data_IF_406079886183
#
_entry.id   IF_406079886183
#
_cell.length_a   1.000
_cell.length_b   1.000
_cell.length_c   1.000
_cell.angle_alpha   90.00
_cell.angle_beta   90.00
_cell.angle_gamma   90.00
#
_symmetry.space_group_name_H-M   'P 1'
#
loop_
_entity.id
_entity.type
_entity.pdbx_description
1 polymer ?
#
# COMPACT_ATOMS: atom_id res chain seq x y z
N UNK A 1 72.42 -4.55 73.85
CA UNK A 1 72.17 -4.02 71.66
C UNK A 1 72.94 -2.57 72.17
N UNK A 2 74.02 -2.07 71.48
CA UNK A 2 74.55 -0.67 71.53
C UNK A 2 73.20 0.72 71.24
N UNK A 3 73.12 1.27 72.00
CA UNK A 3 71.99 2.60 71.76
C UNK A 3 72.26 3.21 70.34
N UNK A 4 73.48 2.92 69.69
CA UNK A 4 73.70 3.38 68.60
C UNK A 4 72.84 3.18 67.53
N UNK A 5 72.60 1.46 67.62
CA UNK A 5 71.74 0.81 66.49
C UNK A 5 70.17 0.42 67.13
N UNK A 6 70.01 1.02 68.43
CA UNK A 6 68.67 1.13 68.41
C UNK A 6 67.78 2.26 67.92
N UNK A 7 68.60 3.89 67.52
CA UNK A 7 67.96 4.38 67.57
C UNK A 7 68.43 4.28 65.76
N UNK A 8 69.52 3.78 64.93
CA UNK A 8 69.50 3.31 63.87
C UNK A 8 67.88 2.75 62.96
N UNK A 9 67.88 1.68 63.78
CA UNK A 9 66.87 0.99 63.55
C UNK A 9 65.40 1.54 63.56
N UNK A 10 65.34 2.37 64.59
CA UNK A 10 63.86 3.10 64.68
C UNK A 10 64.32 4.21 63.61
N UNK A 11 65.14 4.62 63.11
CA UNK A 11 65.11 5.70 61.85
C UNK A 11 64.95 4.79 60.73
N UNK A 12 65.29 3.77 60.52
CA UNK A 12 64.77 2.87 59.15
C UNK A 12 63.45 2.71 59.47
N UNK A 13 62.52 1.95 60.41
CA UNK A 13 61.20 2.09 60.70
C UNK A 13 60.47 3.18 60.32
N UNK A 14 60.62 4.54 60.82
CA UNK A 14 60.41 5.54 60.41
C UNK A 14 60.27 5.55 58.53
N UNK A 15 61.51 5.72 58.10
CA UNK A 15 61.92 6.13 56.49
C UNK A 15 60.85 4.66 56.08
N UNK A 16 60.69 3.34 56.78
CA UNK A 16 59.68 2.75 55.86
C UNK A 16 58.24 3.20 55.74
N UNK A 17 57.96 2.93 57.22
CA UNK A 17 56.56 4.32 57.04
C UNK A 17 55.96 5.08 56.21
N UNK A 18 56.86 5.72 56.40
CA UNK A 18 56.93 7.32 55.00
C UNK A 18 56.63 6.93 53.73
N UNK A 19 57.83 5.54 53.59
CA UNK A 19 57.57 5.06 51.88
C UNK A 19 56.08 4.24 51.87
N UNK A 20 55.77 3.94 52.79
CA UNK A 20 54.54 2.89 52.75
C UNK A 20 53.41 3.82 52.63
N UNK A 21 53.18 4.69 53.26
CA UNK A 21 52.65 5.77 53.37
C UNK A 21 52.30 6.57 51.84
N UNK A 22 53.76 6.98 50.90
CA UNK A 22 53.80 7.48 50.07
C UNK A 22 53.41 6.77 48.60
N UNK A 23 53.40 5.52 48.69
CA UNK A 23 53.07 4.28 47.87
C UNK A 23 51.44 4.39 48.23
N UNK A 24 50.79 4.25 49.23
CA UNK A 24 49.75 4.43 49.17
C UNK A 24 48.52 5.24 48.79
N UNK A 25 49.28 6.66 49.23
CA UNK A 25 48.83 7.79 48.88
C UNK A 25 48.57 8.00 46.99
N UNK A 26 49.82 7.56 46.45
CA UNK A 26 49.94 7.27 45.36
C UNK A 26 49.30 6.03 44.42
N UNK A 27 48.99 4.96 44.67
CA UNK A 27 47.80 4.10 44.05
C UNK A 27 46.69 4.67 44.68
N UNK A 28 46.44 5.30 45.63
CA UNK A 28 44.78 6.08 45.74
C UNK A 28 44.89 7.04 44.72
N UNK A 29 45.41 7.59 44.44
CA UNK A 29 45.52 8.86 43.38
C UNK A 29 45.48 7.86 41.95
N UNK A 30 46.16 7.22 41.82
CA UNK A 30 46.29 6.30 40.51
C UNK A 30 44.54 5.45 40.57
N UNK A 31 43.96 5.01 41.51
CA UNK A 31 42.94 4.65 41.03
C UNK A 31 41.90 5.30 41.33
N UNK A 32 41.78 6.72 41.90
CA UNK A 32 41.03 7.75 42.07
C UNK A 32 40.85 8.23 40.43
N UNK A 33 42.26 8.55 39.71
CA UNK A 33 42.46 8.97 38.42
C UNK A 33 41.16 8.28 37.14
N UNK A 34 42.41 6.81 37.38
CA UNK A 34 41.54 5.41 36.70
C UNK A 34 39.97 5.51 37.26
N UNK A 35 39.37 6.18 38.12
CA UNK A 35 37.94 5.93 38.03
C UNK A 35 37.38 6.96 37.47
N UNK A 36 37.51 7.83 37.37
CA UNK A 36 37.53 9.63 36.95
C UNK A 36 37.53 9.08 35.73
N UNK A 37 38.63 8.82 34.93
CA UNK A 37 38.93 8.58 33.33
C UNK A 37 38.27 7.55 32.85
N UNK A 38 37.29 6.13 33.67
CA UNK A 38 36.43 5.79 33.41
C UNK A 38 35.06 6.60 33.44
N UNK A 39 34.64 7.08 34.33
CA UNK A 39 33.77 7.89 34.16
C UNK A 39 33.24 8.59 33.59
N UNK A 40 34.05 9.77 32.68
CA UNK A 40 34.42 10.59 31.92
C UNK A 40 34.02 9.81 30.20
N UNK A 41 34.95 8.79 30.60
CA UNK A 41 34.67 7.90 29.40
C UNK A 41 33.07 7.03 28.71
N UNK A 42 32.66 6.99 30.03
CA UNK A 42 31.39 6.35 29.95
C UNK A 42 30.28 7.56 29.82
N UNK A 43 30.64 9.02 30.17
CA UNK A 43 30.15 9.54 30.25
C UNK A 43 29.74 10.43 28.11
N UNK A 44 30.74 10.23 28.04
CA UNK A 44 31.34 10.34 26.43
C UNK A 44 30.77 9.24 25.82
N UNK A 45 30.90 8.04 25.77
CA UNK A 45 29.89 6.77 25.07
C UNK A 45 28.39 7.07 25.23
N UNK A 46 27.75 7.26 26.27
CA UNK A 46 26.25 8.19 26.22
C UNK A 46 26.27 9.23 25.71
N UNK A 47 26.59 10.02 25.61
CA UNK A 47 26.30 11.12 25.05
C UNK A 47 26.62 11.12 23.52
N UNK A 48 27.65 10.06 23.06
CA UNK A 48 27.97 9.74 21.80
C UNK A 48 26.38 9.16 20.95
N UNK A 49 26.18 7.63 22.07
CA UNK A 49 24.59 7.10 21.80
C UNK A 49 23.61 8.13 21.96
N UNK A 50 23.46 9.03 22.60
CA UNK A 50 22.38 9.83 22.83
C UNK A 50 22.11 10.82 21.50
N UNK A 51 23.56 11.66 21.02
CA UNK A 51 23.41 12.41 20.08
C UNK A 51 23.14 11.40 18.51
N UNK A 52 23.54 10.42 18.73
CA UNK A 52 23.63 9.42 16.91
C UNK A 52 22.02 8.59 17.16
N UNK A 53 21.20 8.64 18.53
CA UNK A 53 19.68 8.29 18.46
C UNK A 53 19.01 9.68 17.84
N UNK A 54 19.10 10.78 18.66
CA UNK A 54 18.78 12.21 18.25
C UNK A 54 18.98 12.42 16.74
N UNK A 55 20.12 11.96 16.00
CA UNK A 55 20.09 12.15 14.82
C UNK A 55 19.87 11.16 14.00
N UNK A 56 19.47 9.89 14.24
CA UNK A 56 18.56 9.04 13.46
C UNK A 56 17.20 9.41 13.76
N UNK A 57 16.89 9.93 14.80
CA UNK A 57 15.09 9.79 15.23
C UNK A 57 14.82 11.53 13.75
N UNK A 58 15.69 12.33 13.92
CA UNK A 58 15.44 13.48 13.00
C UNK A 58 15.46 13.49 12.05
N UNK A 59 16.47 12.41 11.03
CA UNK A 59 16.29 11.64 10.01
C UNK A 59 15.43 11.04 9.41
N UNK A 60 14.42 10.18 10.31
CA UNK A 60 13.48 9.37 10.01
C UNK A 60 12.08 10.21 10.42
N UNK A 61 11.94 11.55 10.35
CA UNK A 61 11.55 12.52 11.03
C UNK A 61 11.28 13.24 10.00
N UNK A 62 11.97 13.63 9.17
CA UNK A 62 12.59 14.65 7.22
C UNK A 62 11.42 13.81 6.72
N UNK A 63 10.92 14.69 5.22
CA UNK A 63 9.98 14.07 4.84
C UNK A 63 11.14 13.25 3.67
N UNK A 64 10.42 11.93 3.02
CA UNK A 64 11.26 11.24 2.39
C UNK A 64 11.44 11.33 0.50
N UNK A 65 12.64 10.96 -0.54
CA UNK A 65 12.59 10.65 -1.49
C UNK A 65 11.43 9.91 -1.85
N UNK A 66 11.07 9.38 -3.33
CA UNK A 66 10.22 8.61 -3.85
C UNK A 66 10.88 7.59 -3.70
N UNK A 67 11.98 6.98 -3.74
CA UNK A 67 12.57 5.96 -4.12
C UNK A 67 12.67 5.28 -2.33
N UNK A 68 12.81 5.98 -1.96
CA UNK A 68 12.79 6.03 -0.40
C UNK A 68 11.39 5.58 0.17
N UNK A 69 10.35 6.75 0.05
CA UNK A 69 9.53 6.01 0.14
C UNK A 69 8.81 5.05 -0.07
N UNK A 70 9.17 4.68 -1.19
CA UNK A 70 8.33 3.23 -2.22
C UNK A 70 8.94 2.20 -1.81
N UNK A 71 10.52 2.23 -1.17
CA UNK A 71 10.98 1.14 -0.61
C UNK A 71 10.21 0.60 1.12
N UNK A 72 10.17 1.87 2.28
CA UNK A 72 9.04 2.23 3.01
C UNK A 72 7.88 1.74 2.77
N UNK A 73 7.23 1.93 2.19
CA UNK A 73 5.74 1.39 1.21
C UNK A 73 5.49 0.02 1.45
N UNK A 74 6.84 -0.72 0.67
CA UNK A 74 6.81 -1.88 0.73
C UNK A 74 7.54 -2.92 1.74
N UNK A 75 8.52 -2.08 2.38
CA UNK A 75 8.76 -3.20 3.75
C UNK A 75 7.55 -3.16 4.79
N UNK A 76 6.93 -2.13 4.97
CA UNK A 76 5.63 -2.16 5.27
C UNK A 76 4.50 -3.32 4.73
N UNK A 77 4.12 -3.88 3.51
CA UNK A 77 3.45 -4.38 2.83
C UNK A 77 3.90 -5.95 3.54
N UNK A 78 5.37 -6.13 3.63
CA UNK A 78 5.80 -7.70 3.88
C UNK A 78 5.61 -7.49 5.18
N UNK A 79 5.31 -6.59 6.31
CA UNK A 79 5.84 -7.10 7.61
C UNK A 79 4.20 -7.32 8.27
N UNK A 80 3.14 -6.68 7.14
CA UNK A 80 1.67 -7.45 7.61
C UNK A 80 1.39 -8.76 7.54
N UNK A 81 0.77 -9.22 8.94
CA UNK A 81 0.32 -10.77 8.75
C UNK A 81 -0.74 -10.77 8.22
N UNK A 82 -1.00 -11.81 7.52
CA UNK A 82 -2.36 -12.75 7.15
C UNK A 82 -2.69 -13.78 8.13
N UNK A 83 -3.75 -13.47 8.53
CA UNK A 83 -4.46 -14.58 9.50
C UNK A 83 -5.07 -15.69 8.47
N UNK A 84 -4.56 -17.15 8.89
CA UNK A 84 -4.39 -18.69 8.00
C UNK A 84 -5.47 -19.28 8.78
N UNK A 85 -5.69 -19.22 9.40
CA UNK A 85 -6.38 -19.83 10.26
C UNK A 85 -8.17 -19.89 10.46
N UNK A 86 -8.62 -20.71 9.20
CA UNK A 86 -9.92 -20.87 9.22
C UNK A 86 -10.90 -20.39 10.30
N UNK A 87 -10.96 -20.70 11.51
CA UNK A 87 -11.70 -20.04 12.86
C UNK A 87 -11.75 -18.74 13.00
N UNK A 88 -10.65 -18.34 12.65
CA UNK A 88 -10.57 -16.59 12.98
C UNK A 88 -10.89 -15.96 11.76
N UNK A 89 -11.23 -16.38 10.10
CA UNK A 89 -11.34 -15.93 9.15
C UNK A 89 -13.03 -15.51 8.95
N UNK A 90 -13.26 -14.76 7.82
CA UNK A 90 -14.42 -14.72 7.41
C UNK A 90 -14.91 -15.87 6.40
N UNK A 91 -15.81 -16.51 6.54
CA UNK A 91 -16.48 -17.77 6.14
C UNK A 91 -17.57 -17.18 4.64
N UNK A 92 -17.32 -17.78 3.84
CA UNK A 92 -18.73 -17.60 2.77
C UNK A 92 -18.01 -17.67 1.74
N UNK A 93 -18.68 -17.85 0.42
CA UNK A 93 -18.01 -17.92 -1.17
C UNK A 93 -17.99 -16.71 -1.31
N UNK A 94 -16.49 -16.44 -2.08
CA UNK A 94 -15.92 -15.86 -2.66
C UNK A 94 -16.64 -14.28 -3.68
N UNK A 95 -17.71 -15.10 -4.30
CA UNK A 95 -18.44 -14.51 -5.21
C UNK A 95 -19.57 -14.55 -5.46
N UNK A 96 -20.97 -14.18 -6.09
CA UNK A 96 -22.01 -14.31 -6.05
C UNK A 96 -22.59 -13.74 -7.32
N UNK A 97 -22.33 -15.14 -8.63
CA UNK A 97 -22.02 -15.08 -9.74
C UNK A 97 -24.12 -14.86 -10.74
N UNK A 98 -24.68 -14.68 -10.01
CA UNK A 98 -26.10 -14.66 -10.26
C UNK A 98 -26.36 -12.87 -11.03
N UNK A 99 -26.82 -13.36 -12.38
CA UNK A 99 -27.49 -12.40 -13.19
C UNK A 99 -26.43 -11.32 -13.32
N UNK A 100 -25.14 -11.59 -13.59
CA UNK A 100 -23.90 -10.87 -13.95
C UNK A 100 -24.03 -10.99 -15.86
N UNK A 101 -23.45 -9.80 -15.86
CA UNK A 101 -22.50 -9.56 -17.82
C UNK A 101 -21.42 -10.68 -17.37
N UNK A 102 -21.07 -11.45 -18.42
CA UNK A 102 -19.77 -12.53 -18.49
C UNK A 102 -19.03 -11.76 -19.34
N UNK A 103 -17.64 -12.17 -19.09
CA UNK A 103 -16.65 -11.69 -20.61
C UNK A 103 -16.99 -12.81 -21.23
N UNK A 104 -16.81 -12.26 -22.50
CA UNK A 104 -16.63 -13.55 -23.76
C UNK A 104 -15.41 -14.38 -23.70
N UNK A 105 -14.43 -13.43 -23.33
CA UNK A 105 -13.14 -13.75 -23.35
C UNK A 105 -12.38 -13.20 -21.99
N UNK A 106 -11.67 -13.76 -21.40
CA UNK A 106 -10.73 -13.15 -20.50
C UNK A 106 -9.29 -13.73 -20.97
N UNK A 107 -8.47 -12.47 -21.44
CA UNK A 107 -6.73 -13.08 -22.25
C UNK A 107 -6.06 -12.46 -21.77
N UNK A 108 -4.60 -13.20 -21.13
CA UNK A 108 -3.57 -12.56 -20.89
C UNK A 108 -2.75 -11.48 -21.38
N UNK A 109 -2.52 -10.38 -20.52
CA UNK A 109 -1.79 -8.96 -20.93
C UNK A 109 -0.41 -8.84 -21.00
N UNK A 110 0.13 -9.49 -21.94
CA UNK A 110 1.53 -9.96 -22.39
C UNK A 110 2.31 -8.36 -22.40
N UNK A 111 1.95 -7.69 -22.99
CA UNK A 111 2.74 -5.94 -22.57
C UNK A 111 2.27 -5.46 -21.77
N UNK A 112 1.44 -5.89 -20.43
CA UNK A 112 1.11 -5.37 -19.27
C UNK A 112 2.42 -4.84 -18.75
N UNK A 113 3.72 -4.86 -18.63
CA UNK A 113 4.96 -4.57 -17.95
C UNK A 113 4.98 -3.31 -18.41
N UNK A 114 5.55 -3.70 -20.33
CA UNK A 114 5.84 -2.48 -20.81
C UNK A 114 5.44 -1.36 -20.88
N UNK A 115 3.79 -1.59 -20.57
CA UNK A 115 2.96 -0.35 -20.67
C UNK A 115 3.12 0.26 -19.65
N UNK A 116 3.27 -0.50 -18.08
CA UNK A 116 3.59 0.30 -16.84
C UNK A 116 5.53 1.11 -16.77
N UNK A 117 5.90 -0.06 -17.62
CA UNK A 117 7.51 0.98 -17.64
C UNK A 117 7.17 2.21 -18.23
N UNK A 118 6.48 2.45 -19.56
CA UNK A 118 6.01 3.88 -20.13
C UNK A 118 6.11 4.72 -19.13
N UNK A 119 5.17 4.71 -17.82
CA UNK A 119 4.79 5.73 -16.41
C UNK A 119 5.83 6.03 -16.08
N UNK A 120 7.13 4.81 -15.80
CA UNK A 120 8.05 4.66 -15.03
C UNK A 120 9.39 5.88 -15.91
N UNK A 121 9.74 5.78 -17.12
CA UNK A 121 10.09 6.35 -17.62
C UNK A 121 9.59 8.26 -18.13
N UNK A 122 8.56 8.13 -17.90
CA UNK A 122 8.02 9.20 -17.60
C UNK A 122 8.89 10.11 -16.56
N UNK A 123 8.40 9.51 -15.26
CA UNK A 123 8.92 9.43 -14.00
C UNK A 123 10.61 9.86 -14.14
N UNK A 124 11.06 9.39 -14.48
CA UNK A 124 12.86 9.14 -14.72
C UNK A 124 13.16 10.55 -15.72
N UNK A 125 12.32 11.20 -16.45
CA UNK A 125 12.77 12.28 -16.84
C UNK A 125 12.66 13.21 -16.08
N UNK A 126 12.01 13.25 -15.10
CA UNK A 126 12.26 14.18 -14.16
C UNK A 126 12.87 14.15 -12.57
N UNK A 127 14.46 13.54 -12.68
CA UNK A 127 15.23 13.56 -11.57
C UNK A 127 15.28 14.75 -10.37
N UNK A 128 14.62 15.65 -10.55
CA UNK A 128 14.37 16.32 -9.24
C UNK A 128 13.49 16.01 -8.19
N UNK A 129 12.03 15.28 -9.00
CA UNK A 129 10.73 14.74 -8.53
C UNK A 129 11.28 13.78 -7.55
N UNK A 130 12.49 12.68 -8.12
CA UNK A 130 12.95 11.76 -7.90
C UNK A 130 13.55 12.18 -6.10
N UNK A 131 14.95 13.10 -6.56
CA UNK A 131 15.61 13.51 -5.26
C UNK A 131 15.00 14.71 -4.53
N UNK A 132 13.68 15.07 -4.75
CA UNK A 132 13.28 15.90 -3.55
C UNK A 132 12.51 15.23 -2.15
N UNK A 133 12.88 15.85 -1.44
CA UNK A 133 11.94 15.30 -0.21
C UNK A 133 10.76 15.58 -0.03
N UNK A 134 9.68 15.16 -1.01
CA UNK A 134 8.15 15.04 -0.71
C UNK A 134 7.44 14.90 -0.14
N UNK A 135 7.75 13.69 -0.05
CA UNK A 135 7.00 12.25 0.36
C UNK A 135 6.53 11.87 2.35
N UNK A 136 6.17 11.49 2.47
CA UNK A 136 5.71 11.33 4.13
C UNK A 136 6.92 10.41 4.51
N UNK A 137 7.42 10.78 6.08
CA UNK A 137 8.49 10.60 6.89
C UNK A 137 8.52 8.65 7.30
N UNK A 138 9.74 8.36 7.11
CA UNK A 138 9.76 7.16 7.55
C UNK A 138 9.20 6.84 8.93
N UNK A 139 9.22 7.78 9.76
CA UNK A 139 8.43 7.55 10.93
C UNK A 139 6.91 8.15 11.11
N UNK A 140 6.26 8.58 9.88
CA UNK A 140 4.94 8.41 9.96
C UNK A 140 4.64 7.37 8.96
N UNK A 141 5.37 6.57 8.62
CA UNK A 141 4.82 5.33 7.88
C UNK A 141 4.75 4.44 9.25
N UNK A 142 6.10 4.27 10.07
CA UNK A 142 6.26 3.05 10.49
C UNK A 142 4.75 3.36 12.00
N UNK A 143 4.44 4.77 12.50
CA UNK A 143 3.49 5.09 12.90
C UNK A 143 2.31 4.28 12.36
N UNK A 144 2.12 4.25 11.06
CA UNK A 144 0.84 3.49 10.43
C UNK A 144 0.93 2.01 10.51
N UNK A 145 1.80 1.38 10.68
CA UNK A 145 2.48 0.22 10.54
C UNK A 145 2.18 -0.84 12.08
N UNK A 146 2.48 0.36 12.85
CA UNK A 146 1.32 0.06 14.63
C UNK A 146 0.28 0.13 14.64
N UNK A 147 -0.06 1.08 13.71
CA UNK A 147 -1.94 0.66 13.68
C UNK A 147 -2.42 0.04 12.68
N UNK A 148 -2.28 -0.90 11.94
CA UNK A 148 -2.26 -2.03 11.41
C UNK A 148 -2.68 -3.32 11.62
N UNK A 149 -3.96 -3.84 11.94
CA UNK A 149 -4.35 -4.81 12.45
C UNK A 149 -4.09 -6.41 11.13
N UNK A 150 -3.64 -7.41 11.56
CA UNK A 150 -3.48 -8.73 10.83
C UNK A 150 -5.37 -8.84 9.83
N UNK A 151 -4.80 -9.19 8.77
CA UNK A 151 -5.91 -9.03 7.48
C UNK A 151 -6.93 -10.59 8.19
N UNK A 152 -7.84 -10.76 7.95
CA UNK A 152 -8.68 -11.22 8.75
C UNK A 152 -9.84 -11.78 7.48
N UNK A 153 -10.28 -10.44 6.80
CA UNK A 153 -11.69 -10.22 6.47
C UNK A 153 -11.47 -9.74 5.09
N UNK A 154 -12.10 -9.09 4.07
CA UNK A 154 -12.18 -8.13 3.18
C UNK A 154 -12.31 -6.61 3.80
N UNK A 155 -12.93 -6.94 4.91
CA UNK A 155 -13.11 -5.35 5.58
C UNK A 155 -11.47 -4.66 5.84
N UNK A 156 -10.68 -6.19 6.35
CA UNK A 156 -9.59 -5.39 7.48
C UNK A 156 -8.65 -5.22 5.74
N UNK A 157 -8.84 -5.43 5.01
CA UNK A 157 -7.98 -5.67 3.56
C UNK A 157 -8.46 -4.57 3.05
N UNK A 158 -9.56 -3.74 3.08
CA UNK A 158 -9.77 -2.46 2.67
C UNK A 158 -9.09 -1.80 3.32
N UNK A 159 -9.68 -1.82 4.70
CA UNK A 159 -8.80 -0.54 5.47
C UNK A 159 -7.22 -0.71 5.51
N UNK A 160 -6.92 -1.39 5.23
CA UNK A 160 -5.10 -1.71 4.73
C UNK A 160 -5.32 -0.75 3.66
N UNK A 161 -5.39 -1.24 2.27
CA UNK A 161 -5.01 -0.75 1.27
C UNK A 161 -5.57 0.78 0.80
N UNK A 162 -6.82 1.11 1.73
CA UNK A 162 -6.94 2.35 1.53
C UNK A 162 -5.46 3.02 2.48
N UNK A 163 -5.33 2.71 3.60
CA UNK A 163 -3.85 3.50 4.43
C UNK A 163 -2.66 3.13 3.53
N UNK A 164 -2.41 1.82 2.93
CA UNK A 164 -1.26 1.81 2.34
C UNK A 164 -0.79 1.85 0.90
N UNK A 165 -1.84 1.84 0.18
CA UNK A 165 -1.39 2.13 -1.26
C UNK A 165 -2.44 3.35 -1.75
N UNK A 166 -3.62 2.97 -1.29
CA UNK A 166 -4.51 3.95 -2.14
C UNK A 166 -4.14 5.55 -1.58
N UNK A 167 -3.60 5.75 -0.41
CA UNK A 167 -3.63 7.14 0.23
C UNK A 167 -2.29 7.46 -0.10
N UNK A 168 -1.41 6.31 -0.87
CA UNK A 168 0.18 6.78 -0.85
C UNK A 168 -0.17 6.83 -2.30
N UNK A 169 -0.99 6.72 -3.30
CA UNK A 169 -0.93 6.55 -4.67
C UNK A 169 -1.20 8.11 -4.86
N UNK A 170 -2.47 8.27 -4.10
CA UNK A 170 -2.79 9.46 -3.79
C UNK A 170 -2.02 10.87 -3.54
N UNK A 171 -1.20 10.53 -2.83
CA UNK A 171 -0.47 11.99 -2.13
C UNK A 171 1.11 11.77 -3.39
N UNK A 172 1.21 10.70 -3.75
CA UNK A 172 2.26 10.57 -5.25
C UNK A 172 1.67 11.79 -6.54
N UNK A 173 0.21 11.38 -7.28
CA UNK A 173 -0.45 11.93 -7.97
C UNK A 173 -0.83 13.58 -7.68
N UNK A 174 -1.10 13.71 -6.50
CA UNK A 174 -0.94 14.92 -5.75
C UNK A 174 0.61 15.68 -5.98
N UNK A 175 1.23 15.51 -5.58
CA UNK A 175 2.61 15.93 -5.90
C UNK A 175 2.90 15.56 -7.52
N UNK A 176 2.87 15.24 -8.17
CA UNK A 176 2.82 14.92 -9.89
C UNK A 176 1.95 16.60 -9.97
N UNK A 177 0.48 16.65 -9.66
CA UNK A 177 0.01 17.35 -10.25
C UNK A 177 0.52 18.98 -9.77
N UNK A 178 0.58 19.47 -8.50
CA UNK A 178 1.43 20.04 -8.08
C UNK A 178 2.43 21.16 -9.10
N UNK A 179 3.22 20.44 -9.79
CA UNK A 179 3.83 20.25 -10.79
C UNK A 179 4.02 20.58 -12.09
N UNK A 180 3.63 21.48 -13.02
CA UNK A 180 3.41 21.92 -13.99
C UNK A 180 4.08 21.49 -15.46
N UNK A 181 5.36 20.91 -15.09
CA UNK A 181 5.81 19.94 -16.03
C UNK A 181 5.39 18.89 -16.00
N UNK A 182 5.34 18.44 -15.02
CA UNK A 182 4.92 16.83 -14.61
C UNK A 182 3.42 16.94 -15.16
N UNK A 183 2.87 17.62 -14.60
CA UNK A 183 0.90 17.72 -15.08
C UNK A 183 1.12 17.97 -16.55
N UNK A 184 1.78 18.08 -17.27
CA UNK A 184 1.96 18.53 -18.69
C UNK A 184 2.09 17.10 -19.07
N UNK A 185 3.57 16.63 -18.46
CA UNK A 185 3.90 15.19 -19.30
C UNK A 185 3.38 14.09 -19.14
N UNK A 186 2.75 14.21 -17.94
CA UNK A 186 1.41 12.97 -17.72
C UNK A 186 -0.14 13.24 -18.75
N UNK A 187 -0.06 14.42 -18.58
CA UNK A 187 -1.67 15.00 -19.61
C UNK A 187 -2.66 15.27 -17.91
N UNK A 188 -1.85 15.17 -16.81
CA UNK A 188 -3.22 15.42 -15.51
C UNK A 188 -3.79 16.82 -15.68
N UNK A 189 -5.42 16.66 -15.47
CA UNK A 189 -6.28 18.10 -15.39
C UNK A 189 -7.01 17.60 -14.36
N UNK A 190 -6.29 17.44 -13.31
CA UNK A 190 -7.02 16.94 -11.95
C UNK A 190 -6.69 16.21 -11.12
N UNK A 191 -6.96 16.06 -9.82
CA UNK A 191 -6.61 15.46 -8.89
C UNK A 191 -7.35 13.93 -8.80
N UNK A 192 -7.13 13.40 -7.59
CA UNK A 192 -8.19 12.09 -7.61
C UNK A 192 -8.52 11.78 -5.87
N UNK A 193 -9.54 10.93 -5.75
CA UNK A 193 -9.59 10.27 -4.68
C UNK A 193 -10.09 8.99 -4.84
N UNK A 194 -10.31 8.13 -3.69
CA UNK A 194 -10.78 6.76 -3.62
C UNK A 194 -11.95 6.77 -2.81
N UNK A 195 -12.71 6.30 -3.23
CA UNK A 195 -14.59 6.11 -2.83
C UNK A 195 -14.91 5.20 -2.77
N UNK A 196 -15.92 4.48 -1.83
CA UNK A 196 -16.87 3.78 -1.69
C UNK A 196 -18.13 3.78 -2.95
N UNK A 197 -18.54 2.96 -3.30
CA UNK A 197 -19.77 3.26 -4.43
C UNK A 197 -21.35 4.15 -3.84
N UNK A 198 -21.17 3.64 -2.95
CA UNK A 198 -21.87 4.99 -1.73
C UNK A 198 -22.28 6.37 -2.33
N UNK A 199 -20.82 6.51 -2.18
CA UNK A 199 -20.92 7.89 -2.52
C UNK A 199 -21.22 8.54 -3.91
N UNK A 200 -20.71 8.12 -4.59
CA UNK A 200 -21.26 8.05 -6.17
C UNK A 200 -22.84 8.65 -6.89
N UNK A 201 -23.50 8.47 -5.71
CA UNK A 201 -24.86 8.68 -5.71
C UNK A 201 -25.40 10.07 -4.90
N UNK A 202 -24.10 10.26 -4.18
CA UNK A 202 -24.90 11.16 -3.07
C UNK A 202 -24.55 12.48 -4.24
N UNK A 203 -23.09 12.85 -4.53
CA UNK A 203 -22.44 13.80 -5.35
C UNK A 203 -23.59 14.38 -6.52
N UNK A 204 -24.31 13.68 -7.39
CA UNK A 204 -24.89 14.37 -8.11
C UNK A 204 -26.32 15.08 -7.36
N UNK A 205 -26.65 14.38 -6.42
CA UNK A 205 -27.64 15.40 -5.52
C UNK A 205 -27.56 16.18 -4.58
N UNK A 206 -26.04 16.45 -4.15
CA UNK A 206 -25.21 18.11 -3.01
C UNK A 206 -25.74 18.82 -3.99
N UNK A 207 -26.00 18.97 -5.46
CA UNK A 207 -25.43 20.01 -6.47
C UNK A 207 -26.81 20.92 -6.35
N UNK A 208 -27.97 20.46 -5.65
CA UNK A 208 -29.53 20.59 -5.65
C UNK A 208 -30.01 20.99 -3.88
N UNK A 209 -29.06 21.09 -3.44
CA UNK A 209 -29.75 21.57 -1.89
C UNK A 209 -28.76 23.23 -1.24
N UNK A 210 -29.51 23.83 -1.50
CA UNK A 210 -29.38 25.66 -1.11
C UNK A 210 -28.44 25.26 0.51
N UNK A 211 -27.55 26.36 1.05
CA UNK A 211 -26.81 26.01 2.10
C UNK A 211 -27.98 26.78 3.18
N UNK A 212 -28.80 26.15 3.89
CA UNK A 212 -29.80 26.73 4.74
C UNK A 212 -30.28 25.83 5.49
N UNK A 213 -29.90 25.03 6.16
CA UNK A 213 -30.64 25.06 7.63
C UNK A 213 -29.92 23.48 7.92
N UNK A 214 -28.57 23.98 8.81
CA UNK A 214 -27.89 23.11 9.80
C UNK A 214 -28.99 22.83 11.65
N UNK A 215 -29.52 21.99 11.68
CA UNK A 215 -30.00 21.40 12.97
C UNK A 215 -29.97 20.01 12.97
N UNK A 216 -28.61 19.96 14.25
CA UNK A 216 -28.94 18.68 14.82
C UNK A 216 -30.23 17.98 15.26
N UNK A 217 -30.64 16.64 14.77
CA UNK A 217 -31.97 15.75 15.42
C UNK A 217 -31.32 14.13 14.58
N UNK A 218 -30.75 13.96 15.94
CA UNK A 218 -31.12 12.40 16.14
C UNK A 218 -32.34 11.96 16.41
N UNK A 219 -32.95 11.21 15.59
CA UNK A 219 -34.31 9.88 15.19
C UNK A 219 -34.68 9.10 14.36
N UNK A 220 -35.29 8.17 14.70
CA UNK A 220 -34.80 6.71 13.53
C UNK A 220 -36.63 6.97 13.28
N UNK A 221 -36.94 7.13 11.83
CA UNK A 221 -37.97 6.26 10.80
C UNK A 221 -38.03 5.20 10.12
N UNK A 222 -38.69 4.05 10.57
CA UNK A 222 -39.31 3.29 9.86
C UNK A 222 -40.56 4.18 8.73
N UNK A 223 -40.52 3.75 7.11
CA UNK A 223 -41.39 4.66 6.49
C UNK A 223 -40.86 3.70 4.92
N UNK A 224 -42.42 3.19 4.96
CA UNK A 224 -42.37 2.23 3.56
C UNK A 224 -42.22 3.41 2.28
N UNK A 225 -41.45 2.95 1.31
CA UNK A 225 -41.74 3.45 0.17
C UNK A 225 -41.36 2.25 -1.31
N UNK A 226 -42.26 2.02 -1.80
CA UNK A 226 -42.10 1.58 -2.87
C UNK A 226 -40.87 0.22 -3.52
N UNK A 227 -41.73 -0.88 -3.51
CA UNK A 227 -40.88 -1.89 -4.75
C UNK A 227 -40.66 -1.56 -6.26
N UNK A 228 -39.76 -0.94 -6.84
CA UNK A 228 -39.34 -0.83 -8.18
C UNK A 228 -38.38 -1.92 -8.09
N UNK A 229 -38.69 -3.34 -8.15
CA UNK A 229 -37.17 -4.00 -8.13
C UNK A 229 -36.33 -4.07 -9.08
N UNK A 230 -34.99 -2.97 -8.95
CA UNK A 230 -34.35 -2.46 -9.65
C UNK A 230 -33.62 -4.18 -9.06
N UNK A 231 -32.61 -5.03 -9.37
CA UNK A 231 -32.15 -5.94 -8.74
C UNK A 231 -30.96 -5.01 -8.57
N UNK A 232 -30.53 -4.51 -7.19
CA UNK A 232 -29.32 -4.09 -6.71
C UNK A 232 -28.09 -5.37 -6.68
N UNK A 233 -27.56 -5.70 -7.37
CA UNK A 233 -26.52 -6.97 -8.03
C UNK A 233 -25.46 -6.37 -7.65
N UNK A 234 -25.02 -6.67 -6.70
CA UNK A 234 -24.02 -6.33 -6.03
C UNK A 234 -23.06 -5.07 -6.71
N UNK A 235 -22.25 -4.84 -5.93
CA UNK A 235 -21.25 -3.40 -5.88
C UNK A 235 -19.99 -3.62 -6.30
N UNK A 236 -18.96 -3.28 -6.72
CA UNK A 236 -18.00 -3.15 -6.48
C UNK A 236 -17.10 -2.21 -5.34
N UNK A 237 -16.26 -2.18 -4.69
CA UNK A 237 -16.04 -2.15 -3.21
C UNK A 237 -15.76 -0.99 -3.06
N UNK A 238 -14.58 -0.80 -3.62
CA UNK A 238 -14.02 0.86 -4.28
C UNK A 238 -13.75 1.30 -6.04
N UNK A 239 -13.59 3.02 -5.42
CA UNK A 239 -13.23 3.45 -7.17
C UNK A 239 -12.29 4.41 -7.06
N UNK A 240 -11.25 5.06 -8.42
CA UNK A 240 -10.49 5.90 -8.42
C UNK A 240 -11.39 6.71 -8.57
N UNK A 241 -11.62 8.34 -8.54
CA UNK A 241 -12.53 9.55 -9.02
C UNK A 241 -11.59 10.22 -9.73
N UNK A 242 -11.66 10.50 -10.58
CA UNK A 242 -10.90 11.66 -11.36
C UNK A 242 -11.11 12.62 -11.34
N UNK A 243 -10.82 14.00 -10.12
CA UNK A 243 -11.87 15.46 -10.28
C UNK A 243 -10.89 16.06 -11.14
N UNK A 244 -11.67 16.17 -12.85
CA UNK A 244 -11.30 17.82 -13.10
C UNK A 244 -11.30 19.08 -13.22
N UNK A 245 -10.83 19.58 -13.45
CA UNK A 245 -11.46 21.04 -13.47
C UNK A 245 -12.76 21.56 -13.80
N UNK A 246 -13.72 21.78 -12.71
CA UNK A 246 -15.12 21.31 -12.76
C UNK A 246 -15.84 20.93 -11.80
N UNK A 247 -17.27 20.51 -11.23
CA UNK A 247 -17.96 19.10 -10.93
C UNK A 247 -17.83 17.99 -11.41
N UNK A 248 -16.92 18.01 -12.53
CA UNK A 248 -17.20 16.51 -13.31
C UNK A 248 -16.45 15.68 -12.38
N UNK A 249 -16.96 14.42 -12.02
CA UNK A 249 -16.58 13.62 -11.05
C UNK A 249 -16.58 11.78 -12.09
N UNK A 250 -15.31 11.57 -12.40
CA UNK A 250 -15.31 10.61 -13.33
C UNK A 250 -14.54 9.48 -13.11
N UNK A 251 -15.21 7.93 -12.75
CA UNK A 251 -14.76 6.77 -12.13
C UNK A 251 -13.83 6.37 -13.27
N UNK A 252 -12.29 6.51 -12.55
CA UNK A 252 -11.33 5.94 -13.56
C UNK A 252 -10.63 4.76 -13.12
N UNK A 253 -11.04 3.98 -12.22
CA UNK A 253 -10.54 2.61 -11.79
C UNK A 253 -12.02 2.04 -11.33
N UNK A 254 -12.02 0.74 -11.26
CA UNK A 254 -12.93 -0.37 -10.54
C UNK A 254 -11.83 -0.68 -9.31
N UNK A 255 -11.91 -1.37 -8.41
CA UNK A 255 -11.13 -2.11 -7.32
C UNK A 255 -12.47 -2.86 -6.86
N UNK A 256 -11.90 -4.55 -6.81
CA UNK A 256 -12.99 -5.44 -5.67
C UNK A 256 -11.34 -5.70 -4.82
N UNK A 257 -11.98 -6.35 -3.69
CA UNK A 257 -11.09 -6.80 -2.52
C UNK A 257 -11.41 -8.18 -2.19
N UNK A 258 -10.37 -8.90 -2.51
CA UNK A 258 -10.93 -10.28 -2.17
C UNK A 258 -9.62 -10.86 -0.99
N UNK A 259 -10.55 -11.33 0.46
CA UNK A 259 -9.61 -11.53 1.17
C UNK A 259 -8.61 -12.57 1.17
N UNK A 260 -7.41 -12.80 1.58
CA UNK A 260 -6.22 -13.32 0.90
C UNK A 260 -6.53 -15.15 1.17
N UNK A 261 -7.45 -15.60 2.34
CA UNK A 261 -7.83 -16.71 2.59
C UNK A 261 -8.93 -17.20 1.32
N UNK A 262 -9.77 -16.52 0.61
CA UNK A 262 -10.61 -16.60 -0.10
C UNK A 262 -10.21 -17.09 -1.66
N UNK A 263 -9.07 -15.92 -1.68
CA UNK A 263 -8.86 -16.23 -3.28
C UNK A 263 -7.17 -15.97 -3.23
N UNK A 264 -6.06 -17.36 -2.76
CA UNK A 264 -5.20 -17.20 -2.73
C UNK A 264 -4.22 -16.81 -3.73
N UNK A 265 -2.88 -16.41 -3.62
CA UNK A 265 -2.22 -16.73 -4.46
C UNK A 265 -1.65 -17.81 -5.39
N UNK A 266 -1.88 -19.19 -5.40
CA UNK A 266 -1.68 -20.03 -5.84
C UNK A 266 -3.04 -19.68 -6.48
N UNK A 267 -4.39 -19.93 -6.52
CA UNK A 267 -5.53 -19.80 -7.52
C UNK A 267 -5.78 -18.61 -8.13
N UNK A 268 -4.81 -17.67 -8.14
CA UNK A 268 -4.92 -16.51 -9.06
C UNK A 268 -3.77 -17.08 -10.35
N UNK A 269 -2.57 -17.59 -9.69
CA UNK A 269 -1.70 -18.14 -10.57
C UNK A 269 -2.05 -19.07 -11.70
N UNK A 270 -2.70 -20.22 -10.82
CA UNK A 270 -3.40 -21.23 -11.28
C UNK A 270 -4.31 -21.04 -12.38
N UNK A 271 -5.44 -20.28 -12.26
CA UNK A 271 -6.38 -19.80 -12.39
C UNK A 271 -5.98 -18.89 -14.42
N UNK A 272 -5.37 -18.21 -13.92
CA UNK A 272 -4.79 -17.47 -14.59
C UNK A 272 -3.74 -18.13 -15.56
N UNK A 273 -3.43 -19.43 -15.54
CA UNK A 273 -1.78 -19.83 -16.36
C UNK A 273 -2.09 -19.80 -18.02
N UNK A 274 -3.50 -19.87 -18.12
CA UNK A 274 -4.21 -19.69 -19.80
C UNK A 274 -5.03 -18.75 -19.72
N UNK A 275 -5.12 -18.41 -21.21
CA UNK A 275 -6.63 -17.32 -21.45
C UNK A 275 -7.88 -18.57 -21.00
N UNK A 276 -9.09 -17.89 -20.85
CA UNK A 276 -10.02 -18.27 -20.17
C UNK A 276 -11.48 -18.06 -21.07
N UNK A 277 -12.10 -18.90 -22.09
CA UNK A 277 -13.29 -18.71 -22.44
C UNK A 277 -14.00 -19.06 -21.22
N UNK A 278 -15.45 -18.05 -20.45
CA UNK A 278 -15.73 -18.48 -19.07
C UNK A 278 -17.37 -19.07 -19.77
N UNK A 279 -17.87 -18.87 -20.82
CA UNK A 279 -18.71 -19.70 -21.48
C UNK A 279 -18.83 -21.13 -21.83
N UNK A 280 -17.58 -21.23 -22.09
CA UNK A 280 -16.88 -22.45 -23.25
C UNK A 280 -16.62 -23.67 -22.36
N UNK A 281 -15.91 -23.20 -20.90
CA UNK A 281 -15.00 -23.35 -20.27
C UNK A 281 -15.17 -23.44 -18.30
N UNK A 282 -15.80 -22.71 -18.07
CA UNK A 282 -16.52 -22.52 -16.91
C UNK A 282 -18.03 -22.82 -16.62
N UNK A 283 -18.43 -21.61 -17.11
CA UNK A 283 -20.48 -21.84 -17.17
C UNK A 283 -20.94 -23.27 -17.32
N UNK A 284 -21.86 -23.75 -16.01
CA UNK A 284 -22.30 -24.86 -16.62
C UNK A 284 -21.43 -26.48 -16.53
N UNK A 285 -20.10 -26.18 -16.15
CA UNK A 285 -19.19 -27.33 -15.51
C UNK A 285 -19.20 -27.46 -14.94
N UNK A 286 -18.87 -28.49 -13.57
CA UNK A 286 -18.27 -28.83 -12.77
C UNK A 286 -17.32 -30.11 -12.61
N UNK A 287 -16.24 -29.81 -11.89
CA UNK A 287 -14.90 -30.89 -11.65
C UNK A 287 -14.60 -30.32 -10.55
N UNK A 288 -13.95 -31.56 -9.99
CA UNK A 288 -12.79 -31.09 -8.36
C UNK A 288 -11.83 -31.30 -9.28
N UNK A 289 -11.37 -31.20 -9.82
CA UNK A 289 -9.63 -30.87 -10.38
C UNK A 289 -9.43 -29.35 -9.96
N UNK A 290 -7.93 -29.78 -9.07
CA UNK A 290 -7.91 -28.68 -8.98
C UNK A 290 -7.22 -27.06 -9.94
N UNK A 291 -6.74 -27.28 -11.19
CA UNK A 291 -6.75 -26.50 -12.14
C UNK A 291 -7.72 -25.65 -12.58
N UNK A 292 -9.24 -26.84 -12.71
CA UNK A 292 -10.37 -26.45 -13.16
C UNK A 292 -10.81 -25.66 -11.69
N UNK A 293 -10.64 -25.92 -10.76
CA UNK A 293 -11.11 -25.20 -9.81
C UNK A 293 -10.89 -23.33 -9.26
N UNK A 294 -9.24 -23.38 -9.55
CA UNK A 294 -8.34 -21.94 -9.40
C UNK A 294 -9.05 -21.15 -10.82
N UNK A 295 -9.36 -22.01 -11.96
CA UNK A 295 -9.53 -21.21 -13.20
C UNK A 295 -10.72 -20.62 -12.71
N UNK A 296 -12.27 -21.42 -12.52
CA UNK A 296 -13.65 -21.32 -12.41
C UNK A 296 -13.84 -20.39 -10.96
N UNK A 297 -12.63 -20.34 -9.90
CA UNK A 297 -12.64 -19.01 -8.77
C UNK A 297 -12.53 -17.68 -9.37
N UNK A 298 -11.04 -18.30 -10.24
CA UNK A 298 -10.45 -16.46 -10.96
C UNK A 298 -11.42 -16.30 -11.64
N UNK A 299 -11.94 -16.58 -12.83
CA UNK A 299 -13.21 -16.49 -13.89
C UNK A 299 -14.28 -15.82 -13.37
N UNK A 300 -14.93 -16.43 -11.86
CA UNK A 300 -15.86 -15.65 -11.17
C UNK A 300 -15.58 -14.13 -11.08
N UNK A 301 -14.29 -14.52 -9.95
CA UNK A 301 -13.71 -13.14 -9.60
C UNK A 301 -13.58 -11.67 -10.71
N UNK A 302 -12.91 -12.16 -11.84
CA UNK A 302 -12.50 -11.40 -12.84
C UNK A 302 -14.45 -10.66 -13.03
N UNK A 303 -15.33 -11.94 -13.45
CA UNK A 303 -16.70 -11.73 -14.38
C UNK A 303 -17.02 -10.86 -12.95
N UNK A 304 -17.08 -10.91 -11.77
CA UNK A 304 -17.54 -9.86 -10.88
C UNK A 304 -17.42 -8.33 -11.06
N UNK A 305 -15.49 -7.77 -11.02
CA UNK A 305 -15.38 -6.78 -11.38
C UNK A 305 -15.54 -6.00 -13.00
N UNK A 306 -15.27 -7.28 -13.83
CA UNK A 306 -15.83 -6.86 -14.97
C UNK A 306 -17.52 -6.19 -15.38
N UNK A 307 -18.30 -6.77 -14.63
CA UNK A 307 -19.38 -6.67 -14.97
C UNK A 307 -19.87 -5.39 -14.13
N UNK A 308 -19.52 -4.74 -13.68
CA UNK A 308 -19.54 -3.46 -12.76
C UNK A 308 -18.91 -2.49 -13.47
N UNK A 309 -17.47 -3.30 -13.99
CA UNK A 309 -16.95 -2.00 -14.64
C UNK A 309 -17.55 -1.48 -16.05
N UNK A 310 -18.58 -2.51 -16.94
CA UNK A 310 -19.31 -2.42 -17.67
C UNK A 310 -20.53 -1.49 -17.65
N UNK A 311 -21.19 -1.87 -16.91
CA UNK A 311 -22.41 -0.94 -15.94
C UNK A 311 -21.92 0.32 -15.21
N UNK A 312 -20.84 0.70 -15.14
CA UNK A 312 -20.09 1.87 -14.83
C UNK A 312 -19.69 2.99 -16.01
N UNK A 313 -19.16 1.92 -17.09
CA UNK A 313 -18.47 2.56 -18.28
C UNK A 313 -17.08 2.59 -17.76
N UNK A 314 -16.80 2.18 -16.88
CA UNK A 314 -15.04 2.25 -16.52
C UNK A 314 -14.01 0.87 -17.23
N UNK A 315 -13.08 1.12 -17.63
CA UNK A 315 -12.39 0.14 -18.66
C UNK A 315 -10.98 -0.42 -17.76
N UNK A 316 -10.42 0.62 -16.84
CA UNK A 316 -9.10 -0.45 -15.79
C UNK A 316 -10.36 -0.45 -14.55
N UNK A 317 -9.15 -1.68 -14.36
CA UNK A 317 -9.93 -1.98 -12.69
C UNK A 317 -8.93 -3.01 -12.04
N UNK A 318 -9.09 -2.97 -11.31
CA UNK A 318 -7.95 -4.38 -10.43
C UNK A 318 -8.93 -5.09 -9.30
N UNK A 319 -8.19 -6.67 -9.01
CA UNK A 319 -8.63 -7.53 -7.91
C UNK A 319 -7.39 -7.34 -7.29
N UNK A 320 -7.76 -7.11 -5.73
CA UNK A 320 -6.82 -6.76 -4.88
C UNK A 320 -6.74 -8.10 -3.62
N UNK A 321 -5.44 -9.27 -3.44
CA UNK A 321 -5.88 -9.68 -2.45
C UNK A 321 -4.87 -9.44 -1.25
N UNK A 322 -4.06 -8.64 -1.46
CA UNK A 322 -2.67 -7.44 -0.83
C UNK A 322 -1.42 -8.88 -1.02
N UNK A 323 -1.58 -9.99 -1.20
CA UNK A 323 -0.67 -10.77 -1.72
C UNK A 323 -0.68 -10.83 -3.17
N UNK A 324 -1.98 -10.86 -4.07
CA UNK A 324 -1.51 -10.76 -5.61
C UNK A 324 -2.44 -9.80 -6.22
N UNK A 325 -2.06 -8.78 -7.15
CA UNK A 325 -3.35 -7.94 -7.81
C UNK A 325 -3.37 -8.68 -8.90
N UNK A 326 -4.71 -8.36 -9.66
CA UNK A 326 -5.21 -9.24 -11.36
C UNK A 326 -5.59 -7.63 -11.19
N UNK A 327 -4.74 -7.08 -12.98
CA UNK A 327 -5.31 -5.96 -13.45
C UNK A 327 -5.60 -5.89 -14.82
N UNK A 328 -6.83 -5.64 -14.85
CA UNK A 328 -8.25 -5.69 -16.01
C UNK A 328 -7.72 -4.61 -16.80
N UNK A 329 -7.88 -4.67 -18.14
CA UNK A 329 -8.46 -3.78 -19.10
C UNK A 329 -9.47 -3.92 -20.34
N UNK A 330 -10.65 -3.17 -19.88
CA UNK A 330 -11.80 -3.75 -21.03
C UNK A 330 -11.60 -3.17 -22.26
N UNK A 331 -10.77 -3.75 -23.47
CA UNK A 331 -10.86 -3.67 -25.15
C UNK A 331 -12.72 -2.60 -25.58
N UNK A 332 -11.78 -2.33 -26.72
CA UNK A 332 -12.83 -1.49 -27.41
C UNK A 332 -13.74 -2.44 -27.28
N UNK A 333 -13.56 -3.34 -27.90
CA UNK A 333 -14.36 -4.72 -28.06
C UNK A 333 -15.49 -4.75 -26.23
N UNK A 334 -16.59 -4.34 -25.62
CA UNK A 334 -16.86 -4.22 -24.64
C UNK A 334 -17.15 -5.92 -23.90
N UNK A 335 -16.95 -6.80 -24.95
CA UNK A 335 -16.99 -8.35 -24.14
C UNK A 335 -15.87 -9.06 -24.31
N UNK A 336 -14.60 -8.78 -24.07
CA UNK A 336 -13.33 -9.09 -23.92
C UNK A 336 -12.76 -8.48 -23.00
N UNK A 337 -11.90 -8.74 -21.87
CA UNK A 337 -11.54 -8.07 -20.95
C UNK A 337 -9.86 -8.68 -20.96
N UNK A 338 -8.67 -8.27 -21.08
CA UNK A 338 -6.91 -8.40 -21.05
C UNK A 338 -6.70 -8.27 -19.01
N UNK A 339 -5.82 -8.91 -18.85
CA UNK A 339 -5.64 -9.30 -17.27
C UNK A 339 -4.22 -9.64 -17.54
N UNK A 340 -3.72 -8.94 -16.15
CA UNK A 340 -2.59 -9.46 -15.56
C UNK A 340 -2.06 -9.30 -14.17
N UNK A 341 -0.99 -10.25 -14.00
CA UNK A 341 -0.75 -10.50 -12.70
C UNK A 341 -0.03 -10.49 -11.92
N UNK A 342 0.28 -9.50 -10.81
CA UNK A 342 1.69 -8.97 -9.76
C UNK A 342 1.28 -9.27 -8.72
N UNK A 343 2.55 -10.02 -8.42
CA UNK A 343 2.84 -10.64 -6.70
C UNK A 343 3.86 -9.67 -6.24
N UNK A 344 3.77 -8.32 -5.77
CA UNK A 344 4.68 -7.64 -5.34
C UNK A 344 6.17 -8.09 -4.21
N UNK A 345 5.59 -9.06 -3.43
CA UNK A 345 6.45 -9.66 -2.32
C UNK A 345 7.45 -10.93 -3.32
N UNK A 346 6.71 -11.20 -4.09
CA UNK A 346 7.31 -11.90 -5.25
C UNK A 346 8.39 -11.27 -6.36
N UNK A 347 7.30 -10.49 -7.01
CA UNK A 347 7.97 -9.82 -7.79
C UNK A 347 9.40 -8.76 -7.50
N UNK A 348 9.69 -8.51 -6.47
CA UNK A 348 10.94 -7.50 -5.79
C UNK A 348 11.88 -8.38 -5.31
N UNK A 349 12.12 -9.39 -5.57
CA UNK A 349 13.59 -10.39 -4.91
C UNK A 349 14.33 -9.47 -3.84
N UNK A 350 15.05 -8.61 -4.33
CA UNK A 350 15.94 -7.78 -3.70
C UNK A 350 15.59 -6.12 -4.35
N UNK A 351 14.88 -5.69 -3.00
CA UNK A 351 14.65 -3.99 -3.08
C UNK A 351 15.52 -3.44 -3.87
N UNK A 352 15.95 -2.41 -5.21
CA UNK A 352 16.83 -1.31 -5.10
C UNK A 352 16.40 -0.95 -6.48
N UNK A 353 16.83 0.23 -6.98
CA UNK A 353 16.30 1.32 -7.33
C UNK A 353 15.76 0.55 -8.95
N UNK A 354 16.08 -0.68 -9.54
CA UNK A 354 15.99 -0.97 -10.36
C UNK A 354 14.22 -1.97 -10.36
N UNK A 355 14.02 -2.59 -9.41
CA UNK A 355 12.99 -2.96 -8.89
C UNK A 355 11.65 -2.06 -7.93
N UNK A 356 11.74 -0.88 -7.72
CA UNK A 356 11.13 -0.49 -7.18
C UNK A 356 9.60 -0.24 -7.96
N UNK A 357 9.45 -0.29 -8.73
CA UNK A 357 8.33 -0.41 -10.08
C UNK A 357 7.82 -1.35 -10.01
N UNK A 358 8.45 -2.22 -9.32
CA UNK A 358 7.30 -3.36 -8.95
C UNK A 358 6.87 -3.43 -7.54
N UNK A 359 7.07 -2.48 -6.74
CA UNK A 359 6.14 -2.35 -5.50
C UNK A 359 4.70 -2.40 -5.70
N UNK A 360 3.91 -2.48 -4.58
CA UNK A 360 2.25 -2.20 -4.94
C UNK A 360 2.14 -1.19 -4.79
N UNK A 361 2.58 -0.22 -4.73
CA UNK A 361 2.07 1.11 -4.58
C UNK A 361 2.32 1.54 -6.12
N UNK A 362 3.66 1.23 -6.17
CA UNK A 362 4.32 1.73 -7.59
C UNK A 362 3.68 0.92 -8.96
N UNK A 363 3.22 -0.34 -8.88
CA UNK A 363 2.49 -0.68 -10.00
C UNK A 363 1.03 -0.08 -9.97
N UNK A 364 0.38 0.22 -9.01
CA UNK A 364 -1.23 1.12 -8.71
C UNK A 364 -1.21 2.22 -9.50
N UNK A 365 0.71 2.83 -8.91
CA UNK A 365 0.34 4.27 -9.27
C UNK A 365 0.46 4.21 -10.90
N UNK A 366 1.44 3.73 -11.40
CA UNK A 366 1.55 3.33 -12.47
C UNK A 366 0.44 3.09 -14.00
N UNK A 367 -0.79 2.09 -13.21
CA UNK A 367 -1.90 1.80 -13.64
C UNK A 367 -3.07 3.38 -13.57
N UNK A 368 -2.89 3.27 -12.36
CA UNK A 368 -3.99 4.41 -12.15
C UNK A 368 -3.63 5.55 -13.06
N UNK A 369 -2.26 6.38 -13.15
CA UNK A 369 -1.77 7.10 -13.97
C UNK A 369 -2.40 7.02 -15.59
N UNK A 370 -1.69 5.57 -15.70
CA UNK A 370 -2.64 5.31 -17.60
C UNK A 370 -4.26 4.89 -17.43
N UNK A 371 -5.17 5.11 -16.37
CA UNK A 371 -6.32 4.68 -16.50
C UNK A 371 -6.59 6.29 -16.86
N UNK A 372 -6.44 7.48 -15.63
CA UNK A 372 -6.63 8.58 -15.47
C UNK A 372 -6.63 9.57 -17.03
N UNK A 373 -5.50 9.10 -18.34
CA UNK A 373 -5.13 9.49 -19.48
C UNK A 373 -5.63 8.81 -20.77
N UNK A 374 -6.50 7.96 -20.23
CA UNK A 374 -6.84 7.13 -21.01
C UNK A 374 -8.22 7.53 -21.44
N UNK A 375 -8.67 7.61 -23.16
CA UNK A 375 -10.22 8.28 -23.27
C UNK A 375 -11.26 7.86 -22.52
N UNK A 376 -11.77 8.68 -22.53
CA UNK A 376 -13.54 7.98 -21.71
C UNK A 376 -13.91 6.84 -23.07
N UNK A 377 -14.87 6.14 -22.23
CA UNK A 377 -15.63 5.38 -23.27
C UNK A 377 -16.41 5.81 -24.97
N UNK A 378 -16.44 5.46 -25.45
CA UNK A 378 -17.17 5.84 -27.03
C UNK A 378 -18.38 5.99 -26.48
N UNK A 379 -19.67 6.50 -27.17
CA UNK A 379 -21.08 6.45 -27.08
C UNK A 379 -21.31 4.57 -28.00
N UNK A 380 -20.25 4.65 -28.81
CA UNK A 380 -20.08 3.57 -29.77
C UNK A 380 -20.39 2.32 -28.88
N UNK A 381 -18.98 2.55 -27.86
CA UNK A 381 -18.94 1.25 -26.71
C UNK A 381 -20.32 1.42 -25.90
N UNK A 382 -20.75 2.15 -25.34
CA UNK A 382 -21.46 2.16 -24.73
C UNK A 382 -22.95 1.28 -25.21
N UNK A 383 -23.40 1.88 -26.57
CA UNK A 383 -24.40 1.02 -27.32
C UNK A 383 -24.08 -0.33 -27.74
N UNK A 384 -22.98 -0.97 -27.79
CA UNK A 384 -22.19 -2.03 -28.39
C UNK A 384 -22.98 -2.55 -26.95
N UNK A 385 -22.75 -2.31 -25.81
CA UNK A 385 -23.00 -2.80 -24.41
C UNK A 385 -24.47 -3.07 -24.03
N UNK A 386 -24.87 -2.45 -24.77
CA UNK A 386 -26.57 -2.21 -24.93
C UNK A 386 -27.15 -3.26 -25.84
N UNK A 387 -26.46 -3.46 -26.72
CA UNK A 387 -26.83 -4.39 -27.69
C UNK A 387 -26.87 -5.95 -27.54
N UNK A 388 -25.90 -6.05 -26.46
CA UNK A 388 -25.64 -7.44 -25.95
C UNK A 388 -26.07 -8.00 -24.30
#
# INVERSE_FOLDING_TARGET
MDPKILELLAELERERAEREQERAELDQRRQDAEAEARSERRRREEEQRRREEAETLAASSESSTLPLFLHACHELLLAIEIVTDPTRTTQGAVTRPTNRRVPSHITLWDTFTEEQMKMWHKLDQHPHFLTEKLFPSLHQLDYVRQLISPISSEWDLRYYEQEMVENQVRAIIDRIYEKDELKRAFGLRGSITFESHANLGLSTRAADLNPGDQQSSVEPMVGTESKTTMVTGGQADRFCIYRQDGDEHIPALAIEYKAPHKLTRDDIVGGLAQDIHPSKEVIGKDSDDPDFCSKRLVAAVITQLFSYMVAKGVRYGYVCTREAFIFLRILDDPSSVMCSVCTPSLDVEEINDNSLHLTAVAQVLAFTLRALVSPPASQEWYDTVAEK
#
